data_IF_898142159730
#
_entry.id   IF_898142159730
#
_cell.length_a   1.000
_cell.length_b   1.000
_cell.length_c   1.000
_cell.angle_alpha   90.00
_cell.angle_beta   90.00
_cell.angle_gamma   90.00
#
_symmetry.space_group_name_H-M   'P 1'
#
loop_
_entity.id
_entity.type
_entity.pdbx_description
1 polymer ?
#
# COMPACT_ATOMS: atom_id res chain seq x y z
N UNK A 1 -56.65 21.42 -26.88
CA UNK A 1 -55.60 21.21 -26.68
C UNK A 1 -55.42 20.38 -27.17
N UNK A 2 -54.23 19.97 -28.05
CA UNK A 2 -53.71 19.15 -28.63
C UNK A 2 -52.94 17.73 -27.58
N UNK A 3 -53.34 16.61 -27.61
CA UNK A 3 -53.56 15.61 -26.93
C UNK A 3 -51.95 15.03 -27.59
N UNK A 4 -50.93 14.89 -26.43
CA UNK A 4 -49.32 14.44 -26.60
C UNK A 4 -49.40 12.92 -26.77
N UNK A 5 -49.68 12.56 -27.75
CA UNK A 5 -49.36 11.01 -27.60
C UNK A 5 -47.98 10.34 -27.41
N UNK A 6 -47.52 9.59 -26.51
CA UNK A 6 -46.43 9.06 -25.99
C UNK A 6 -46.37 8.11 -26.80
N UNK A 7 -45.21 8.02 -28.04
CA UNK A 7 -44.59 6.99 -28.96
C UNK A 7 -43.78 5.98 -27.86
N UNK A 8 -43.61 4.66 -27.48
CA UNK A 8 -42.62 3.92 -26.58
C UNK A 8 -41.57 4.25 -27.74
N UNK A 9 -41.63 3.74 -28.57
CA UNK A 9 -40.70 3.56 -30.38
C UNK A 9 -40.14 5.10 -29.81
N UNK A 10 -40.09 5.85 -29.43
CA UNK A 10 -38.77 7.27 -28.84
C UNK A 10 -37.84 7.79 -28.12
N UNK A 11 -38.43 7.00 -27.48
CA UNK A 11 -37.98 7.50 -25.77
C UNK A 11 -37.37 5.86 -25.31
N UNK A 12 -36.17 5.62 -25.78
CA UNK A 12 -35.19 4.31 -25.05
C UNK A 12 -34.26 5.08 -24.19
N UNK A 13 -34.41 4.55 -22.81
CA UNK A 13 -33.25 4.82 -22.16
C UNK A 13 -32.14 4.07 -22.45
N UNK A 14 -31.10 5.17 -22.92
CA UNK A 14 -29.69 4.79 -23.33
C UNK A 14 -29.02 4.73 -21.72
N UNK A 15 -28.13 3.19 -22.07
CA UNK A 15 -26.98 2.95 -20.67
C UNK A 15 -26.32 3.97 -20.52
N UNK A 16 -26.13 4.19 -19.55
CA UNK A 16 -24.99 5.11 -19.22
C UNK A 16 -23.72 4.03 -19.39
N UNK A 17 -22.96 5.02 -20.40
CA UNK A 17 -21.07 4.66 -20.70
C UNK A 17 -20.38 5.78 -20.28
N UNK A 18 -19.31 5.69 -19.26
CA UNK A 18 -18.87 6.36 -18.54
C UNK A 18 -17.80 6.85 -19.32
N UNK A 19 -16.73 7.73 -19.76
CA UNK A 19 -16.19 8.01 -20.21
C UNK A 19 -14.83 7.44 -19.63
N UNK A 20 -14.14 6.69 -21.02
CA UNK A 20 -12.42 5.88 -20.40
C UNK A 20 -11.78 6.76 -19.79
N UNK A 21 -11.14 8.32 -19.34
CA UNK A 21 -11.35 9.16 -18.67
C UNK A 21 -11.48 9.31 -17.14
N UNK A 22 -12.78 9.01 -16.67
CA UNK A 22 -13.47 8.66 -15.51
C UNK A 22 -13.73 7.50 -15.06
N UNK A 23 -12.60 6.72 -15.35
CA UNK A 23 -12.46 5.08 -15.15
C UNK A 23 -11.08 5.14 -14.34
N UNK A 24 -10.77 4.56 -13.63
CA UNK A 24 -9.87 4.17 -12.47
C UNK A 24 -9.18 2.84 -13.29
N UNK A 25 -8.03 2.86 -13.56
CA UNK A 25 -7.57 2.30 -14.61
C UNK A 25 -6.88 0.23 -13.89
N UNK A 26 -6.99 0.69 -12.74
CA UNK A 26 -6.76 -0.78 -12.10
C UNK A 26 -8.30 -1.29 -11.07
N UNK A 27 -9.00 -0.67 -11.27
CA UNK A 27 -10.60 -1.10 -10.54
C UNK A 27 -11.71 -0.96 -11.11
N UNK A 28 -11.70 -0.19 -12.26
CA UNK A 28 -12.21 -0.12 -13.79
C UNK A 28 -13.86 1.07 -12.77
N UNK A 29 -13.53 1.71 -11.56
CA UNK A 29 -14.61 2.06 -10.54
C UNK A 29 -14.73 3.62 -11.37
N UNK A 30 -15.47 4.34 -11.56
CA UNK A 30 -15.58 5.46 -12.14
C UNK A 30 -15.81 6.56 -10.55
N UNK A 31 -14.87 7.19 -11.11
CA UNK A 31 -14.95 8.52 -9.77
C UNK A 31 -14.77 9.79 -10.66
N UNK A 32 -14.51 10.23 -11.73
CA UNK A 32 -14.70 11.47 -12.35
C UNK A 32 -12.68 11.68 -12.48
N UNK A 33 -12.32 11.68 -13.67
CA UNK A 33 -11.26 12.44 -13.96
C UNK A 33 -10.39 13.73 -12.76
N UNK A 34 -11.11 14.24 -12.62
CA UNK A 34 -10.39 15.43 -11.67
C UNK A 34 -10.41 15.04 -9.64
N UNK A 35 -11.02 13.66 -9.76
CA UNK A 35 -10.38 12.84 -8.71
C UNK A 35 -9.90 11.87 -8.54
N UNK A 36 -9.12 11.74 -9.88
CA UNK A 36 -8.17 10.94 -9.90
C UNK A 36 -6.67 11.17 -10.46
N UNK A 37 -5.47 10.65 -9.79
CA UNK A 37 -4.04 10.70 -10.16
C UNK A 37 -4.21 10.27 -11.76
N UNK A 38 -3.31 11.29 -12.37
CA UNK A 38 -3.06 10.83 -13.76
C UNK A 38 -1.60 10.56 -13.66
N UNK A 39 -1.76 9.36 -14.37
CA UNK A 39 -0.23 8.79 -14.53
C UNK A 39 0.92 8.75 -15.92
N UNK A 40 1.81 8.32 -16.26
CA UNK A 40 1.89 7.97 -17.57
C UNK A 40 1.06 7.51 -18.46
N UNK A 41 1.20 7.65 -19.49
CA UNK A 41 0.27 6.68 -20.50
C UNK A 41 -1.46 7.01 -20.75
N UNK A 42 -1.54 8.21 -19.92
CA UNK A 42 -3.07 8.42 -19.89
C UNK A 42 -4.05 7.04 -18.45
N UNK A 43 -2.95 6.92 -18.07
CA UNK A 43 -3.67 5.73 -16.64
C UNK A 43 -4.25 6.49 -15.67
N UNK A 44 -5.40 6.40 -15.26
CA UNK A 44 -5.97 7.35 -14.31
C UNK A 44 -6.11 6.16 -12.89
N UNK A 45 -5.74 6.95 -11.49
CA UNK A 45 -5.92 6.15 -10.92
C UNK A 45 -6.65 6.76 -9.91
N UNK A 46 -7.87 5.63 -8.73
CA UNK A 46 -8.31 6.82 -7.51
C UNK A 46 -7.74 6.20 -6.58
N UNK A 47 -7.65 7.35 -5.91
CA UNK A 47 -7.34 7.71 -4.52
C UNK A 47 -7.24 5.81 -3.72
N UNK A 48 -7.95 5.12 -3.55
CA UNK A 48 -8.17 3.85 -2.84
C UNK A 48 -7.42 2.79 -3.40
N UNK A 49 -7.11 2.82 -4.87
CA UNK A 49 -6.01 2.08 -5.39
C UNK A 49 -5.00 2.87 -5.08
N UNK A 50 -4.58 4.12 -5.02
CA UNK A 50 -3.21 4.76 -4.72
C UNK A 50 -2.73 4.15 -3.06
N UNK A 51 -4.07 4.16 -2.10
CA UNK A 51 -3.30 3.81 -0.49
C UNK A 51 -3.29 2.50 -0.79
N UNK A 52 -3.82 1.80 -1.41
CA UNK A 52 -4.09 -0.08 -1.35
C UNK A 52 -2.04 -0.41 -2.16
N UNK A 53 -1.67 0.03 -2.76
CA UNK A 53 -0.80 -0.08 -3.62
C UNK A 53 0.59 0.63 -2.59
N UNK A 54 0.61 1.75 -2.04
CA UNK A 54 1.31 2.46 -0.66
C UNK A 54 1.06 1.29 0.49
N UNK A 55 0.30 0.30 0.82
CA UNK A 55 0.36 -0.70 1.95
C UNK A 55 1.48 -1.87 0.49
N UNK A 56 1.04 -1.96 -0.31
CA UNK A 56 1.74 -3.61 -1.11
C UNK A 56 3.21 -2.87 -0.92
N UNK A 57 3.29 -2.00 -1.27
CA UNK A 57 4.85 -1.49 -1.76
C UNK A 57 5.63 -0.96 -0.22
N UNK A 58 4.94 -1.08 0.99
CA UNK A 58 5.26 -0.93 2.30
C UNK A 58 5.41 -2.59 2.33
N UNK A 59 4.81 -3.27 2.84
CA UNK A 59 4.86 -4.69 2.86
C UNK A 59 6.21 -5.19 1.97
N UNK A 60 6.66 -5.03 0.92
CA UNK A 60 7.77 -5.81 -0.01
C UNK A 60 8.97 -4.59 0.34
N UNK A 61 8.72 -4.04 0.99
CA UNK A 61 9.84 -2.94 1.59
C UNK A 61 10.27 -3.55 2.76
N UNK A 62 9.56 -3.78 3.90
CA UNK A 62 9.45 -4.40 5.10
C UNK A 62 10.37 -6.01 4.61
N UNK A 63 9.78 -6.74 3.84
CA UNK A 63 10.20 -8.35 3.41
C UNK A 63 11.19 -7.82 2.88
N UNK A 64 12.27 -6.81 2.41
CA UNK A 64 13.41 -6.91 1.68
C UNK A 64 14.11 -6.32 2.59
N UNK A 65 13.53 -6.03 3.86
CA UNK A 65 14.31 -5.38 5.16
C UNK A 65 14.82 -6.51 5.90
N UNK A 66 13.68 -7.22 6.30
CA UNK A 66 13.99 -8.42 7.08
C UNK A 66 15.09 -9.87 6.63
N UNK A 67 14.82 -9.79 5.06
CA UNK A 67 15.66 -10.46 4.20
C UNK A 67 17.16 -10.22 4.51
N UNK A 68 17.11 -8.97 4.30
CA UNK A 68 18.83 -8.21 4.58
C UNK A 68 19.31 -8.06 6.01
N UNK A 69 18.46 -8.49 6.89
CA UNK A 69 18.91 -8.28 8.35
C UNK A 69 19.46 -9.69 8.47
N UNK A 70 18.41 -10.84 8.11
CA UNK A 70 18.58 -11.91 8.15
C UNK A 70 19.77 -12.56 7.56
N UNK A 71 20.01 -12.12 6.12
CA UNK A 71 21.44 -12.56 5.47
C UNK A 71 22.74 -11.67 6.48
N UNK A 72 22.58 -10.35 6.84
CA UNK A 72 23.66 -9.62 7.81
C UNK A 72 23.53 -10.40 9.04
N UNK A 73 22.65 -10.81 9.79
CA UNK A 73 22.74 -11.94 10.93
C UNK A 73 23.87 -13.40 11.14
N UNK A 74 22.93 -13.64 9.80
CA UNK A 74 23.74 -15.27 9.59
C UNK A 74 25.09 -14.87 9.01
N UNK A 75 25.66 -14.07 8.36
CA UNK A 75 27.10 -13.65 7.96
C UNK A 75 27.89 -13.57 9.50
N UNK A 76 27.31 -12.87 10.02
CA UNK A 76 27.73 -11.92 11.60
C UNK A 76 27.68 -13.27 12.64
N UNK A 77 27.22 -14.05 12.36
CA UNK A 77 26.73 -15.48 13.63
C UNK A 77 27.94 -15.78 13.06
N UNK A 78 27.72 -16.89 11.97
CA UNK A 78 29.04 -17.60 11.37
C UNK A 78 30.14 -17.29 11.29
N UNK A 79 30.72 -16.27 11.88
CA UNK A 79 32.18 -15.58 12.02
C UNK A 79 32.62 -14.85 12.97
N UNK A 80 31.53 -14.53 13.83
CA UNK A 80 31.60 -13.65 15.04
C UNK A 80 31.98 -15.26 16.26
N UNK A 81 33.28 -14.99 16.87
CA UNK A 81 33.46 -15.52 17.98
C UNK A 81 32.11 -14.93 19.09
N UNK A 82 31.78 -15.97 20.07
CA UNK A 82 30.54 -15.79 20.99
C UNK A 82 30.79 -15.18 21.56
N UNK A 83 32.06 -14.76 22.23
CA UNK A 83 32.13 -13.92 23.22
C UNK A 83 31.71 -12.39 23.05
N UNK A 84 31.98 -11.61 21.34
CA UNK A 84 31.22 -10.30 20.86
C UNK A 84 29.63 -10.86 21.08
N UNK A 85 28.85 -12.12 20.89
CA UNK A 85 27.69 -11.42 20.99
C UNK A 85 27.70 -11.42 22.44
N UNK A 86 28.28 -12.11 22.93
CA UNK A 86 27.57 -11.90 24.78
C UNK A 86 27.39 -10.31 25.10
N UNK A 87 28.73 -9.25 24.55
CA UNK A 87 28.90 -8.01 25.06
C UNK A 87 27.61 -7.20 24.05
N UNK A 88 27.18 -7.90 22.95
CA UNK A 88 25.75 -7.06 22.26
C UNK A 88 24.84 -7.57 23.39
N UNK A 89 24.43 -8.91 24.03
CA UNK A 89 23.84 -8.89 24.81
C UNK A 89 23.53 -8.39 26.02
N UNK A 90 24.81 -8.15 26.69
CA UNK A 90 24.63 -7.06 28.10
C UNK A 90 23.87 -5.90 27.51
N UNK A 91 24.43 -5.50 26.32
CA UNK A 91 24.27 -4.02 25.89
C UNK A 91 22.80 -3.77 25.95
N UNK A 92 22.45 -4.86 25.13
CA UNK A 92 20.69 -5.05 24.79
C UNK A 92 20.30 -5.09 26.21
N UNK A 93 20.52 -5.41 27.45
CA UNK A 93 19.93 -5.75 28.18
C UNK A 93 19.91 -4.90 29.04
N UNK A 94 21.19 -3.93 29.12
CA UNK A 94 20.99 -2.61 30.28
C UNK A 94 20.15 -1.68 29.20
N UNK A 95 19.97 -1.29 28.13
CA UNK A 95 19.08 -0.76 27.24
C UNK A 95 17.77 -0.93 27.60
N UNK A 96 17.25 -2.19 27.55
CA UNK A 96 15.89 -2.31 28.29
C UNK A 96 15.56 -2.17 29.14
N UNK A 97 16.49 -2.11 30.18
CA UNK A 97 16.22 -1.86 32.02
C UNK A 97 16.78 -0.57 31.87
N UNK A 98 17.35 0.46 31.20
CA UNK A 98 16.87 1.96 30.94
C UNK A 98 15.74 2.57 30.48
N UNK A 99 15.07 1.21 30.11
CA UNK A 99 13.92 2.19 29.02
C UNK A 99 14.03 2.72 27.93
N UNK A 100 15.10 2.27 27.71
CA UNK A 100 15.18 2.99 25.63
C UNK A 100 14.72 2.40 25.17
N UNK A 101 14.68 1.03 24.94
CA UNK A 101 13.65 0.24 24.19
C UNK A 101 12.64 0.25 24.02
N UNK A 102 11.33 1.05 23.23
CA UNK A 102 10.11 1.19 23.06
C UNK A 102 9.28 -0.30 23.60
N UNK A 103 8.21 -0.46 24.20
CA UNK A 103 7.19 -1.31 24.33
C UNK A 103 7.94 -2.65 25.30
N UNK A 104 9.14 -2.65 25.21
CA UNK A 104 10.18 -3.92 26.06
C UNK A 104 10.32 -3.49 27.21
N UNK A 105 9.95 -4.45 28.39
CA UNK A 105 10.69 -4.04 29.34
C UNK A 105 11.36 -5.65 30.72
N UNK A 106 11.73 -5.46 31.30
CA UNK A 106 12.34 -6.56 32.28
C UNK A 106 11.32 -6.67 33.81
N UNK A 107 10.91 -7.33 33.74
CA UNK A 107 10.18 -7.68 35.21
C UNK A 107 10.99 -8.20 36.35
#
# INVERSE_FOLDING_TARGET
>A
MPSLTFSPKYIGFQEYQPDPEDLCSLCGGNFGKAAMIEGKDKIHICMECVDLLGVIKKERDDKRRDEAVTALHDEYFSHAPIDKVRDVLYELYDAIAAGKIPHIRID
#
